data_IF_838688542486
#
_entry.id   IF_838688542486
#
_cell.length_a   1.000
_cell.length_b   1.000
_cell.length_c   1.000
_cell.angle_alpha   90.00
_cell.angle_beta   90.00
_cell.angle_gamma   90.00
#
_symmetry.space_group_name_H-M   'P 1'
#
loop_
_entity.id
_entity.type
_entity.pdbx_description
1 polymer ?
#
# COMPACT_ATOMS: atom_id res chain seq x y z
N UNK A 1 30.89 16.19 9.63
CA UNK A 1 31.22 16.12 8.40
C UNK A 1 31.91 15.25 8.04
N UNK A 2 31.67 14.30 6.87
CA UNK A 2 32.57 14.08 5.78
C UNK A 2 31.85 14.32 4.33
N UNK A 3 32.79 14.55 3.60
CA UNK A 3 32.56 14.91 2.19
C UNK A 3 32.16 14.23 1.38
N UNK A 4 31.26 15.23 0.24
CA UNK A 4 30.21 14.30 -0.37
C UNK A 4 31.40 13.86 -2.08
N UNK A 5 30.88 12.91 -2.10
CA UNK A 5 31.48 12.68 -3.38
C UNK A 5 30.46 12.88 -4.99
N UNK A 6 31.02 13.64 -5.26
CA UNK A 6 30.15 14.00 -6.83
C UNK A 6 30.42 13.08 -7.67
N UNK A 7 29.56 11.53 -7.75
CA UNK A 7 29.68 11.04 -8.97
C UNK A 7 28.95 11.61 -10.16
N UNK A 8 30.47 11.89 -11.10
CA UNK A 8 30.15 12.49 -12.32
C UNK A 8 29.75 11.72 -13.07
N UNK A 9 28.51 11.76 -13.68
CA UNK A 9 27.86 10.57 -14.84
C UNK A 9 27.99 10.62 -15.54
N UNK A 10 29.18 10.60 -16.44
CA UNK A 10 29.41 10.46 -17.86
C UNK A 10 29.67 8.71 -18.24
N UNK A 11 28.05 8.81 -18.76
CA UNK A 11 27.72 7.63 -19.39
C UNK A 11 28.41 7.87 -21.23
N UNK A 12 29.18 6.55 -21.45
CA UNK A 12 29.30 6.51 -22.66
C UNK A 12 27.81 6.31 -23.91
N UNK A 13 27.83 7.16 -25.51
CA UNK A 13 26.82 6.69 -25.90
C UNK A 13 26.95 5.78 -26.50
N UNK A 14 26.43 4.50 -26.10
CA UNK A 14 26.86 3.57 -26.85
C UNK A 14 25.40 3.81 -28.26
N UNK A 15 25.89 3.38 -29.71
CA UNK A 15 25.20 3.53 -30.86
C UNK A 15 24.07 2.76 -30.52
N UNK A 16 22.71 3.01 -31.00
CA UNK A 16 21.47 2.11 -31.04
C UNK A 16 21.38 1.18 -31.37
N UNK A 17 21.26 -0.29 -31.67
CA UNK A 17 20.37 -1.02 -32.52
C UNK A 17 19.18 -0.47 -33.02
N UNK A 18 18.79 -0.22 -34.20
CA UNK A 18 17.28 -0.10 -34.57
C UNK A 18 16.67 -0.55 -34.21
N UNK A 19 15.10 0.00 -34.27
CA UNK A 19 13.86 -0.72 -34.29
C UNK A 19 13.79 -2.18 -35.14
N UNK A 20 14.36 -2.34 -35.88
CA UNK A 20 14.64 -3.34 -36.81
C UNK A 20 15.60 -4.68 -35.94
N UNK A 21 15.88 -4.19 -35.00
CA UNK A 21 16.73 -5.12 -34.28
C UNK A 21 15.46 -6.14 -33.30
N UNK A 22 14.66 -5.29 -32.84
CA UNK A 22 13.47 -5.49 -31.57
C UNK A 22 12.50 -6.79 -32.85
N UNK A 23 11.73 -6.43 -33.74
CA UNK A 23 11.20 -6.86 -34.55
C UNK A 23 11.83 -8.34 -35.35
N UNK A 24 13.10 -7.85 -35.56
CA UNK A 24 14.31 -9.41 -35.89
C UNK A 24 14.42 -10.26 -34.47
N UNK A 25 14.45 -9.96 -33.50
CA UNK A 25 14.20 -10.80 -32.48
C UNK A 25 13.06 -11.63 -32.20
N UNK A 26 11.59 -10.99 -32.45
CA UNK A 26 10.57 -11.38 -31.91
C UNK A 26 10.08 -11.97 -33.43
N UNK A 27 10.88 -11.69 -34.62
CA UNK A 27 10.32 -12.80 -35.56
C UNK A 27 11.35 -13.88 -35.98
N UNK A 28 12.65 -14.15 -34.24
CA UNK A 28 13.73 -15.14 -34.58
C UNK A 28 13.69 -15.86 -33.27
N UNK A 29 12.32 -15.81 -32.90
CA UNK A 29 12.18 -16.52 -31.70
C UNK A 29 11.39 -18.03 -32.80
N UNK A 30 12.12 -18.90 -32.67
CA UNK A 30 11.69 -20.10 -32.84
C UNK A 30 10.18 -20.35 -32.47
N UNK A 31 9.36 -20.23 -33.37
CA UNK A 31 8.23 -20.91 -32.97
C UNK A 31 8.54 -22.23 -33.09
N UNK A 32 8.51 -22.73 -31.69
CA UNK A 32 9.04 -24.20 -31.25
C UNK A 32 8.18 -25.13 -31.26
N UNK A 33 7.90 -25.29 -32.39
CA UNK A 33 6.80 -26.34 -33.12
C UNK A 33 6.81 -27.73 -32.32
N UNK A 34 6.05 -27.49 -31.44
CA UNK A 34 6.27 -28.47 -30.46
C UNK A 34 5.75 -28.59 -29.28
N UNK A 35 5.50 -29.40 -28.14
CA UNK A 35 4.87 -29.46 -26.79
C UNK A 35 5.32 -28.12 -25.94
N UNK A 36 6.46 -28.17 -26.32
CA UNK A 36 7.24 -27.34 -25.17
C UNK A 36 7.04 -25.93 -25.49
N UNK A 37 7.29 -25.64 -26.79
CA UNK A 37 6.51 -23.99 -27.42
C UNK A 37 5.25 -24.01 -27.37
N UNK A 38 4.14 -24.80 -27.59
CA UNK A 38 3.09 -24.93 -27.17
C UNK A 38 2.84 -24.35 -25.52
N UNK A 39 3.37 -24.99 -24.98
CA UNK A 39 3.36 -24.64 -23.71
C UNK A 39 4.16 -22.78 -22.72
N UNK A 40 4.66 -22.27 -24.24
CA UNK A 40 6.22 -21.52 -24.08
C UNK A 40 4.95 -19.82 -24.41
N UNK A 41 4.04 -20.16 -25.54
CA UNK A 41 3.13 -18.80 -25.97
C UNK A 41 2.57 -18.22 -25.15
N UNK A 42 1.56 -19.13 -24.37
CA UNK A 42 1.12 -17.69 -23.25
C UNK A 42 1.98 -17.09 -22.65
N UNK A 43 3.31 -17.52 -21.94
CA UNK A 43 3.96 -16.49 -21.03
C UNK A 43 4.90 -15.69 -21.89
N UNK A 44 5.41 -16.28 -23.30
CA UNK A 44 5.38 -15.08 -24.32
C UNK A 44 4.56 -13.74 -24.60
N UNK A 45 3.35 -14.53 -25.02
CA UNK A 45 2.21 -13.47 -25.01
C UNK A 45 2.02 -12.27 -23.77
N UNK A 46 2.12 -12.62 -22.37
CA UNK A 46 2.14 -12.08 -21.05
C UNK A 46 2.84 -11.28 -21.15
N UNK A 47 4.51 -12.11 -20.95
CA UNK A 47 5.53 -10.94 -21.06
C UNK A 47 5.62 -9.78 -21.73
N UNK A 48 5.85 -10.38 -23.15
CA UNK A 48 6.32 -9.07 -24.71
C UNK A 48 5.81 -8.02 -24.21
N UNK A 49 4.94 -7.19 -23.95
CA UNK A 49 4.08 -6.59 -22.94
C UNK A 49 4.53 -5.27 -22.61
N UNK A 50 5.08 -6.41 -21.31
CA UNK A 50 5.87 -5.61 -20.19
C UNK A 50 7.03 -5.81 -20.29
N UNK A 51 7.83 -6.53 -21.35
CA UNK A 51 9.23 -6.32 -21.45
C UNK A 51 9.23 -4.88 -22.29
N UNK A 52 8.32 -4.67 -23.41
CA UNK A 52 8.26 -3.55 -24.58
C UNK A 52 8.18 -2.03 -23.37
N UNK A 53 7.20 -2.33 -22.40
CA UNK A 53 6.80 -1.06 -21.78
C UNK A 53 7.87 -0.96 -20.75
N UNK A 54 9.18 -2.09 -19.91
CA UNK A 54 9.74 -1.43 -19.43
C UNK A 54 11.63 -0.66 -20.14
N UNK A 55 11.22 -1.30 -21.58
CA UNK A 55 12.25 -0.74 -22.66
C UNK A 55 11.67 0.77 -23.14
N UNK A 56 10.70 1.21 -23.08
CA UNK A 56 9.94 1.86 -23.04
C UNK A 56 10.24 2.95 -22.20
N UNK A 57 10.15 2.73 -21.21
CA UNK A 57 10.01 3.53 -19.49
C UNK A 57 11.74 3.96 -19.03
N UNK A 58 12.51 3.04 -19.70
CA UNK A 58 13.61 3.38 -19.09
C UNK A 58 14.26 3.85 -20.15
N UNK A 59 14.26 3.99 -22.06
CA UNK A 59 14.82 4.91 -22.33
C UNK A 59 14.23 6.21 -22.24
N UNK A 60 12.88 6.63 -21.87
CA UNK A 60 12.53 7.93 -21.50
C UNK A 60 13.55 8.47 -20.19
N UNK A 61 13.20 7.54 -19.41
CA UNK A 61 14.05 7.85 -18.02
C UNK A 61 15.64 8.16 -18.07
N UNK A 62 16.28 7.59 -18.55
CA UNK A 62 17.44 7.02 -18.37
C UNK A 62 18.19 7.63 -19.72
N UNK A 63 17.94 7.62 -20.78
CA UNK A 63 18.48 8.45 -22.10
C UNK A 63 17.78 9.10 -22.13
N UNK A 64 16.77 9.53 -22.19
CA UNK A 64 15.91 11.07 -22.68
C UNK A 64 15.95 12.34 -21.67
N UNK A 65 16.16 11.12 -20.12
CA UNK A 65 16.22 12.32 -19.11
C UNK A 65 14.90 12.53 -18.94
N UNK A 66 13.62 12.06 -19.16
CA UNK A 66 12.01 12.37 -18.54
C UNK A 66 11.82 11.64 -17.69
N UNK A 67 11.03 12.25 -16.81
CA UNK A 67 10.52 12.22 -15.70
C UNK A 67 9.37 11.04 -16.21
N UNK A 68 8.93 9.52 -15.32
CA UNK A 68 7.80 9.11 -15.46
C UNK A 68 7.37 8.86 -14.12
N UNK A 69 6.47 9.15 -13.96
CA UNK A 69 5.14 8.89 -12.32
C UNK A 69 5.40 7.52 -12.16
N UNK A 70 5.86 7.54 -10.54
CA UNK A 70 5.65 6.74 -9.86
C UNK A 70 4.20 5.51 -10.24
N UNK A 71 3.11 5.97 -10.28
CA UNK A 71 2.08 5.23 -10.59
C UNK A 71 2.26 4.70 -12.30
N UNK A 72 2.97 4.96 -12.85
CA UNK A 72 3.16 4.85 -14.10
C UNK A 72 3.81 3.52 -14.62
N UNK A 73 4.84 3.31 -13.39
CA UNK A 73 6.40 2.60 -13.19
C UNK A 73 5.98 1.29 -13.33
N UNK A 74 6.67 0.37 -14.38
CA UNK A 74 6.27 -1.01 -14.38
C UNK A 74 8.08 -1.25 -13.72
N UNK A 75 7.80 -2.09 -11.94
CA UNK A 75 8.98 -2.36 -11.62
C UNK A 75 9.07 -3.78 -11.13
N UNK A 76 8.42 -4.95 -12.05
CA UNK A 76 8.69 -6.29 -11.68
C UNK A 76 7.77 -6.42 -12.64
N UNK A 77 8.48 -7.97 -13.73
CA UNK A 77 7.85 -8.58 -14.76
C UNK A 77 7.01 -9.40 -14.02
N UNK A 78 7.23 -10.05 -12.84
CA UNK A 78 6.56 -11.03 -12.88
C UNK A 78 5.52 -10.37 -11.64
N UNK A 79 5.55 -9.51 -10.66
CA UNK A 79 4.31 -8.75 -9.97
C UNK A 79 4.37 -7.71 -10.52
N UNK A 80 3.75 -7.14 -12.05
CA UNK A 80 3.33 -6.37 -12.47
C UNK A 80 2.50 -5.07 -11.76
N UNK A 81 1.72 -5.94 -10.61
CA UNK A 81 0.80 -5.17 -10.26
C UNK A 81 1.75 -4.66 -8.82
N UNK A 82 3.07 -4.39 -8.71
CA UNK A 82 3.34 -3.84 -7.51
C UNK A 82 3.28 -2.71 -7.68
N UNK A 83 3.25 -1.66 -6.78
CA UNK A 83 3.35 -0.15 -6.37
C UNK A 83 4.83 -0.36 -5.79
N UNK A 84 4.83 1.40 -6.29
CA UNK A 84 6.06 2.15 -5.64
C UNK A 84 5.32 3.16 -4.51
N UNK A 85 6.03 2.54 -3.53
CA UNK A 85 5.49 3.06 -1.98
C UNK A 85 6.50 3.64 -1.35
N UNK A 86 6.78 4.99 -1.27
CA UNK A 86 7.74 5.90 -0.63
C UNK A 86 7.26 6.36 0.45
N UNK A 87 8.04 5.46 1.40
CA UNK A 87 8.17 6.39 3.24
C UNK A 87 9.09 7.09 3.40
N UNK A 88 8.74 8.68 3.84
CA UNK A 88 9.18 9.84 4.33
C UNK A 88 10.27 10.05 2.83
N UNK A 89 11.85 10.13 3.57
CA UNK A 89 12.76 10.67 2.70
C UNK A 89 13.48 9.46 2.05
N UNK A 90 13.88 8.48 2.61
CA UNK A 90 14.62 7.86 1.61
C UNK A 90 14.09 6.46 1.36
N UNK A 91 13.11 5.73 1.77
CA UNK A 91 12.79 4.02 2.24
C UNK A 91 11.69 3.95 0.71
N UNK A 92 12.00 3.49 -0.38
CA UNK A 92 11.59 2.77 -1.00
C UNK A 92 10.73 1.60 -1.35
N UNK A 93 9.79 1.24 -0.69
CA UNK A 93 8.76 -0.23 -0.23
C UNK A 93 8.44 -0.41 -1.74
N UNK A 94 8.27 -1.90 -2.26
CA UNK A 94 7.52 -2.29 -3.25
C UNK A 94 6.31 -3.12 -2.71
N UNK A 95 5.02 -3.14 -3.20
CA UNK A 95 4.18 -4.03 -2.74
C UNK A 95 2.62 -3.02 -2.95
N UNK A 96 1.44 -3.49 -2.02
CA UNK A 96 0.61 -2.50 -1.98
C UNK A 96 -0.14 -2.03 -0.87
N UNK A 97 -0.14 -0.79 -0.78
CA UNK A 97 -0.70 0.29 0.18
C UNK A 97 -1.76 -0.41 1.29
N UNK A 98 -1.64 -0.80 2.01
CA UNK A 98 -2.97 -1.02 3.10
C UNK A 98 -3.10 -0.54 4.10
N UNK A 99 -4.56 -0.64 4.13
CA UNK A 99 -5.36 0.81 4.80
C UNK A 99 -6.19 -0.20 5.94
N UNK A 100 -6.31 -0.10 7.29
CA UNK A 100 -7.47 -0.74 8.44
C UNK A 100 -7.89 -0.16 9.44
N UNK A 101 -9.12 -0.77 9.76
CA UNK A 101 -9.71 -0.12 11.07
C UNK A 101 -9.40 -1.07 11.81
N UNK A 102 -9.55 -0.70 13.31
CA UNK A 102 -9.31 -1.25 14.77
C UNK A 102 -11.16 -0.78 15.46
N UNK A 103 -11.15 -2.15 16.22
CA UNK A 103 -12.38 -1.60 17.45
C UNK A 103 -11.46 -1.43 18.72
N UNK A 104 -12.31 -1.08 19.76
CA UNK A 104 -11.78 -1.23 21.12
C UNK A 104 -11.16 -2.87 21.47
N UNK A 105 -11.92 -3.36 21.36
CA UNK A 105 -11.73 -5.13 20.92
C UNK A 105 -9.90 -5.52 20.55
N UNK A 106 -9.75 -4.03 20.01
CA UNK A 106 -8.59 -4.60 19.20
C UNK A 106 -8.04 -5.32 17.76
N UNK A 107 -9.53 -5.85 17.64
CA UNK A 107 -9.53 -6.41 16.38
C UNK A 107 -9.56 -5.75 15.23
N UNK A 108 -9.12 -6.30 14.21
CA UNK A 108 -9.06 -6.01 12.79
C UNK A 108 -10.20 -5.94 12.36
N UNK A 109 -11.32 -4.72 12.12
CA UNK A 109 -12.92 -4.44 11.45
C UNK A 109 -12.59 -4.68 10.22
N UNK A 110 -11.54 -3.38 9.13
CA UNK A 110 -11.74 -3.65 7.71
C UNK A 110 -10.19 -3.50 7.61
N UNK A 111 -10.10 -4.27 6.37
CA UNK A 111 -8.58 -3.98 5.79
C UNK A 111 -8.96 -3.70 4.20
N UNK A 112 -8.35 -2.77 3.62
CA UNK A 112 -8.40 -2.24 2.08
C UNK A 112 -7.21 -2.70 1.67
N UNK A 113 -6.83 -3.29 0.61
CA UNK A 113 -5.12 -3.62 -0.23
C UNK A 113 -6.18 -2.16 -1.34
N UNK A 114 -4.91 -0.95 -1.38
CA UNK A 114 -5.30 -0.44 -2.44
C UNK A 114 -4.60 -0.76 -3.36
N UNK A 115 -5.21 -0.36 -4.58
CA UNK A 115 -4.05 0.18 -5.57
C UNK A 115 -3.31 1.37 -5.75
N UNK A 116 -2.43 1.41 -6.21
CA UNK A 116 -1.03 2.44 -6.16
C UNK A 116 -0.67 2.69 -5.05
N UNK A 117 -0.15 4.12 -4.54
CA UNK A 117 0.17 4.69 -3.68
C UNK A 117 -1.31 6.01 -2.97
N UNK A 118 -2.06 5.54 -2.86
CA UNK A 118 -3.20 7.14 -2.57
C UNK A 118 -2.77 7.51 -1.75
N UNK A 119 -2.62 9.49 -1.00
CA UNK A 119 -2.39 10.06 0.00
C UNK A 119 -3.70 9.06 1.21
N UNK A 120 -2.98 9.14 2.21
CA UNK A 120 -3.50 9.28 3.49
C UNK A 120 -4.51 9.70 3.76
N UNK A 121 -4.52 10.81 3.34
CA UNK A 121 -5.68 11.90 3.51
C UNK A 121 -6.79 11.51 2.58
N UNK A 122 -6.48 11.26 1.30
CA UNK A 122 -7.59 10.38 0.15
C UNK A 122 -8.61 9.20 0.96
N UNK A 123 -8.20 8.60 1.78
CA UNK A 123 -8.40 7.60 2.66
C UNK A 123 -9.61 7.42 3.86
N UNK A 124 -9.57 8.63 4.42
CA UNK A 124 -9.79 8.54 5.79
C UNK A 124 -11.51 8.03 5.28
N UNK A 125 -12.55 9.08 4.73
CA UNK A 125 -13.92 9.01 4.55
C UNK A 125 -13.92 7.69 3.84
N UNK A 126 -13.66 7.28 2.51
CA UNK A 126 -13.41 5.86 2.19
C UNK A 126 -13.77 4.61 3.40
N UNK A 127 -12.63 4.80 4.10
CA UNK A 127 -12.84 3.97 5.31
C UNK A 127 -14.36 4.23 6.56
N UNK A 128 -14.39 5.24 6.63
CA UNK A 128 -15.49 5.75 7.12
C UNK A 128 -16.71 4.98 6.58
N UNK A 129 -16.91 5.82 5.07
CA UNK A 129 -18.22 5.09 4.38
C UNK A 129 -18.31 3.79 4.85
N UNK A 130 -17.12 2.94 4.50
CA UNK A 130 -17.07 1.46 4.67
C UNK A 130 -17.56 0.73 5.98
N UNK A 131 -16.70 1.88 6.83
CA UNK A 131 -17.38 1.45 8.24
C UNK A 131 -18.77 1.68 8.58
N UNK A 132 -19.44 2.45 7.99
CA UNK A 132 -20.97 2.66 8.19
C UNK A 132 -22.06 2.10 7.32
N UNK A 133 -21.33 1.43 6.60
CA UNK A 133 -21.93 0.12 5.54
C UNK A 133 -21.83 -1.43 5.93
N UNK A 134 -20.75 -1.74 6.88
CA UNK A 134 -20.67 -2.83 7.69
C UNK A 134 -21.66 -2.90 8.67
N UNK A 135 -22.19 -1.29 9.50
CA UNK A 135 -22.10 -1.33 10.63
C UNK A 135 -23.55 -0.66 10.97
N UNK A 136 -24.47 0.22 10.11
CA UNK A 136 -25.23 0.78 10.18
C UNK A 136 -24.58 2.08 10.60
N UNK A 137 -23.95 2.55 11.35
CA UNK A 137 -24.07 3.55 11.70
C UNK A 137 -22.22 4.57 11.50
N UNK A 138 -22.07 5.37 11.98
CA UNK A 138 -21.12 5.71 12.50
C UNK A 138 -20.27 5.60 13.74
N UNK A 139 -19.03 5.91 13.91
CA UNK A 139 -18.56 5.69 15.35
C UNK A 139 -18.47 6.60 16.34
N UNK A 140 -19.05 6.28 16.85
CA UNK A 140 -18.98 7.73 18.46
C UNK A 140 -18.00 8.78 18.27
N UNK A 141 -16.48 7.95 18.08
CA UNK A 141 -14.85 8.21 18.01
C UNK A 141 -14.43 7.32 17.51
N UNK A 142 -13.64 8.41 16.60
CA UNK A 142 -12.44 7.91 15.59
C UNK A 142 -10.90 8.48 16.11
N UNK A 143 -10.26 7.95 15.97
CA UNK A 143 -8.47 8.22 15.70
C UNK A 143 -8.08 7.61 14.72
N UNK A 144 -7.09 8.75 13.63
CA UNK A 144 -6.51 8.53 12.87
C UNK A 144 -4.85 8.60 12.99
N UNK A 145 -3.96 8.27 12.34
CA UNK A 145 -2.86 8.81 11.94
C UNK A 145 -2.67 10.28 11.34
N UNK A 146 -1.77 11.10 10.90
CA UNK A 146 -1.54 11.92 10.68
C UNK A 146 -1.02 12.27 9.53
N UNK A 147 -1.38 11.84 8.50
CA UNK A 147 -1.49 11.12 7.36
C UNK A 147 -2.64 11.95 6.82
N UNK A 148 -3.91 11.22 7.78
CA UNK A 148 -5.30 11.32 7.12
C UNK A 148 -5.65 13.01 7.96
N UNK A 149 -4.95 13.80 8.05
CA UNK A 149 -5.06 14.63 8.50
C UNK A 149 -5.15 15.72 7.90
N UNK A 150 -6.72 16.50 7.65
CA UNK A 150 -6.84 17.80 6.99
C UNK A 150 -8.43 18.78 7.18
N UNK A 151 -8.33 19.57 7.12
CA UNK A 151 -9.31 20.66 7.60
C UNK A 151 -11.02 20.00 6.92
N UNK A 152 -10.95 19.31 5.42
CA UNK A 152 -11.87 18.80 4.69
C UNK A 152 -12.22 17.30 5.49
N UNK A 153 -11.42 16.90 5.65
CA UNK A 153 -11.29 15.40 6.35
C UNK A 153 -12.18 15.40 8.01
N UNK A 154 -11.86 16.67 8.32
CA UNK A 154 -12.54 16.82 9.84
C UNK A 154 -13.94 17.39 9.84
N UNK A 155 -14.20 18.03 8.97
CA UNK A 155 -15.57 18.41 8.03
C UNK A 155 -16.29 17.74 7.70
N UNK A 156 -16.08 16.42 6.93
CA UNK A 156 -16.98 15.84 6.55
C UNK A 156 -17.00 14.34 7.91
N UNK A 157 -15.99 14.01 7.99
CA UNK A 157 -15.90 12.99 9.50
C UNK A 157 -17.35 13.57 10.27
N UNK A 158 -17.05 14.58 11.22
CA UNK A 158 -18.18 15.48 11.31
C UNK A 158 -19.53 15.07 10.94
N UNK A 159 -19.61 15.41 9.65
CA UNK A 159 -20.73 15.43 8.79
C UNK A 159 -21.60 14.11 8.96
N UNK A 160 -20.91 12.97 8.82
CA UNK A 160 -20.98 11.95 8.57
C UNK A 160 -21.50 11.22 10.15
N UNK A 161 -21.03 11.89 11.24
CA UNK A 161 -22.27 11.65 12.31
C UNK A 161 -20.73 11.25 13.67
N UNK A 162 -19.78 11.55 13.39
CA UNK A 162 -18.51 11.38 14.37
C UNK A 162 -18.50 12.14 14.98
N UNK A 163 -18.51 12.08 16.64
CA UNK A 163 -18.36 12.87 17.74
C UNK A 163 -16.83 13.79 18.00
N UNK A 164 -16.45 12.50 18.38
CA UNK A 164 -15.02 12.94 18.17
C UNK A 164 -13.50 12.31 17.63
N UNK A 165 -13.29 13.56 16.70
CA UNK A 165 -12.38 12.35 15.14
C UNK A 165 -10.82 13.78 15.83
N UNK A 166 -10.15 12.68 16.48
CA UNK A 166 -8.89 12.61 16.32
C UNK A 166 -7.96 12.46 15.56
N UNK A 167 -6.66 13.15 14.85
CA UNK A 167 -5.71 13.15 14.16
C UNK A 167 -4.39 13.17 14.82
N UNK A 168 -3.47 12.38 15.38
CA UNK A 168 -2.15 12.12 15.79
C UNK A 168 -1.52 13.65 15.53
N UNK A 169 -1.22 14.23 14.07
CA UNK A 169 -0.65 15.53 13.79
C UNK A 169 -1.86 16.42 13.49
N UNK A 170 -1.74 17.57 14.08
CA UNK A 170 -2.40 18.17 14.15
C UNK A 170 -2.66 19.11 12.77
N UNK A 171 -2.00 19.12 12.02
CA UNK A 171 -1.74 19.74 10.78
C UNK A 171 -3.10 21.41 10.43
N UNK A 172 -2.28 22.09 11.40
CA UNK A 172 -3.22 23.22 11.95
C UNK A 172 -4.87 23.25 11.87
N UNK A 173 -5.23 22.17 12.75
CA UNK A 173 -6.53 21.61 13.09
C UNK A 173 -6.14 21.90 14.81
N UNK A 174 -7.51 22.57 15.22
CA UNK A 174 -7.31 22.94 16.52
C UNK A 174 -7.75 21.96 17.37
N UNK A 175 -7.69 21.06 18.81
CA UNK A 175 -8.18 20.29 19.46
C UNK A 175 -9.36 19.99 19.85
N UNK A 176 -10.21 21.40 19.91
CA UNK A 176 -11.02 21.30 20.29
C UNK A 176 -12.06 21.47 19.15
N UNK A 177 -11.63 21.85 17.40
CA UNK A 177 -12.73 20.48 16.66
C UNK A 177 -12.29 19.47 16.69
N UNK A 178 -11.44 18.86 17.12
CA UNK A 178 -11.76 17.73 16.48
C UNK A 178 -12.39 16.88 17.39
N UNK A 179 -12.32 17.34 18.86
CA UNK A 179 -12.77 16.52 20.36
C UNK A 179 -13.05 17.25 21.15
N UNK A 180 -14.69 16.80 22.04
CA UNK A 180 -15.22 17.51 22.74
C UNK A 180 -13.92 17.81 24.23
N UNK A 181 -13.07 17.20 24.22
CA UNK A 181 -11.72 17.69 25.40
C UNK A 181 -10.58 17.62 25.67
N UNK A 182 -9.76 17.69 26.07
CA UNK A 182 -8.32 17.27 26.07
C UNK A 182 -8.14 16.01 26.60
N UNK A 183 -8.69 15.97 27.47
CA UNK A 183 -8.83 14.45 28.11
C UNK A 183 -9.21 13.12 26.92
N UNK A 184 -10.17 13.15 26.33
CA UNK A 184 -10.57 12.95 24.92
C UNK A 184 -9.62 12.77 24.00
N UNK A 185 -9.09 13.95 23.79
CA UNK A 185 -7.86 13.82 22.98
C UNK A 185 -6.72 12.66 23.30
N UNK A 186 -6.68 13.14 24.22
CA UNK A 186 -5.74 12.00 24.92
C UNK A 186 -5.76 10.44 24.76
N UNK A 187 -7.38 10.10 25.48
CA UNK A 187 -7.66 8.91 25.07
C UNK A 187 -7.43 8.28 23.85
N UNK A 188 -8.35 9.12 22.67
CA UNK A 188 -7.70 8.79 20.95
C UNK A 188 -6.67 8.27 20.84
N UNK A 189 -5.37 9.59 21.08
CA UNK A 189 -3.93 9.62 20.81
C UNK A 189 -3.50 8.19 21.19
N UNK A 190 -3.67 7.81 22.46
CA UNK A 190 -3.28 6.74 23.14
C UNK A 190 -4.22 5.12 22.07
N UNK A 191 -5.24 5.28 22.28
CA UNK A 191 -6.02 4.12 21.58
C UNK A 191 -5.35 3.91 20.18
N UNK A 192 -4.99 5.03 18.99
CA UNK A 192 -4.16 5.30 18.41
C UNK A 192 -2.38 4.28 18.25
N UNK A 193 -2.12 4.76 19.34
CA UNK A 193 -0.84 3.88 19.33
C UNK A 193 -1.28 2.46 19.72
N UNK A 194 -2.11 2.48 20.56
CA UNK A 194 -2.56 0.74 20.72
C UNK A 194 -2.72 -0.35 18.96
N UNK A 195 -3.61 0.64 18.43
CA UNK A 195 -3.51 0.59 16.66
C UNK A 195 -1.98 0.43 16.42
N UNK A 196 -1.19 1.04 16.29
CA UNK A 196 0.50 1.11 15.54
C UNK A 196 0.83 -0.17 16.56
N UNK A 197 0.52 -0.79 17.75
CA UNK A 197 1.37 -2.02 18.13
C UNK A 197 0.53 -2.98 17.52
N UNK A 198 -0.81 -3.08 17.35
CA UNK A 198 -1.22 -4.53 16.31
C UNK A 198 -0.58 -4.68 14.91
N UNK A 199 -0.43 -3.08 14.52
CA UNK A 199 0.16 -3.64 13.11
C UNK A 199 1.69 -3.98 13.19
N UNK A 200 2.25 -3.82 14.18
CA UNK A 200 4.11 -3.85 14.28
C UNK A 200 3.48 -5.67 14.87
N UNK A 201 2.80 -6.04 15.47
CA UNK A 201 2.17 -6.99 15.54
C UNK A 201 1.92 -8.25 14.82
N UNK A 202 0.67 -7.68 13.26
CA UNK A 202 0.51 -8.51 12.24
C UNK A 202 1.78 -8.82 11.40
N UNK A 203 2.81 -7.58 11.04
CA UNK A 203 4.22 -8.05 10.53
C UNK A 203 5.07 -8.47 10.80
N UNK A 204 5.19 -8.27 12.24
CA UNK A 204 6.45 -9.56 12.92
C UNK A 204 6.00 -10.96 13.46
N UNK A 205 4.65 -11.29 13.77
CA UNK A 205 4.26 -12.28 14.03
C UNK A 205 3.34 -13.28 13.03
N UNK A 206 2.61 -12.24 12.12
CA UNK A 206 1.43 -12.91 11.09
C UNK A 206 1.79 -12.81 9.58
N UNK A 207 3.33 -12.43 9.52
CA UNK A 207 3.85 -12.41 7.99
C UNK A 207 2.90 -10.75 7.13
N UNK A 208 2.68 -9.93 7.91
CA UNK A 208 2.08 -8.56 7.08
C UNK A 208 3.23 -8.14 6.69
N UNK A 209 4.42 -8.43 7.24
CA UNK A 209 6.02 -7.67 6.67
C UNK A 209 6.18 -8.07 5.78
N UNK A 210 5.65 -9.04 5.08
CA UNK A 210 6.51 -9.27 3.37
C UNK A 210 5.70 -10.77 2.75
N UNK A 211 5.04 -10.21 1.64
CA UNK A 211 4.36 -11.22 1.03
C UNK A 211 5.14 -12.07 0.57
N UNK A 212 4.78 -13.51 0.50
CA UNK A 212 5.73 -14.50 -0.06
C UNK A 212 4.77 -15.38 -1.47
N UNK A 213 3.52 -14.96 -1.11
CA UNK A 213 2.91 -15.45 -2.26
C UNK A 213 3.04 -14.35 -3.53
N UNK A 214 2.66 -15.46 -4.86
CA UNK A 214 2.64 -14.76 -6.26
C UNK A 214 1.48 -14.05 -6.65
N UNK A 215 1.30 -13.11 -7.61
CA UNK A 215 0.16 -12.54 -7.82
C UNK A 215 -0.71 -12.02 -7.31
N UNK A 216 -1.83 -11.11 -7.67
CA UNK A 216 -2.39 -9.99 -6.92
C UNK A 216 -3.41 -10.77 -6.54
N UNK A 217 -3.99 -12.02 -6.39
CA UNK A 217 -5.19 -12.97 -6.03
C UNK A 217 -4.54 -13.23 -4.47
N UNK A 218 -3.25 -13.76 -4.49
CA UNK A 218 -3.12 -14.56 -3.73
C UNK A 218 -2.18 -13.77 -2.61
N UNK A 219 -1.19 -12.51 -3.26
CA UNK A 219 -1.52 -11.14 -2.51
C UNK A 219 -2.46 -10.29 -1.51
N UNK A 220 -3.51 -10.53 -2.08
CA UNK A 220 -4.77 -10.27 -1.27
C UNK A 220 -5.07 -11.27 0.04
N UNK A 221 -5.66 -12.82 -0.91
CA UNK A 221 -5.61 -13.85 0.24
C UNK A 221 -4.75 -13.85 1.23
N UNK A 222 -3.26 -13.49 1.12
CA UNK A 222 -2.43 -13.94 2.45
C UNK A 222 -2.55 -12.59 3.44
N UNK A 223 -2.76 -11.36 2.63
CA UNK A 223 -2.73 -10.39 3.71
C UNK A 223 -4.01 -10.88 4.35
N UNK A 224 -4.96 -10.71 4.32
CA UNK A 224 -6.41 -11.37 5.25
C UNK A 224 -6.02 -12.35 5.61
N UNK A 225 -5.55 -13.29 5.38
CA UNK A 225 -5.25 -14.49 6.19
C UNK A 225 -4.46 -14.53 7.23
N UNK A 226 -3.49 -13.38 6.91
CA UNK A 226 -2.59 -12.83 8.48
C UNK A 226 -3.99 -11.71 9.26
N UNK A 227 -4.40 -11.32 8.91
CA UNK A 227 -5.85 -10.34 9.71
C UNK A 227 -6.76 -11.48 10.55
N UNK A 228 -7.17 -12.27 9.71
CA UNK A 228 -7.64 -13.81 10.55
C UNK A 228 -6.90 -14.61 11.51
N UNK A 229 -5.87 -14.33 11.04
CA UNK A 229 -5.20 -15.13 12.08
C UNK A 229 -4.97 -14.51 13.39
N UNK A 230 -4.43 -13.04 13.46
CA UNK A 230 -4.19 -12.65 14.31
C UNK A 230 -5.61 -12.16 15.27
N UNK A 231 -6.59 -11.92 14.48
CA UNK A 231 -7.96 -11.89 15.19
C UNK A 231 -8.52 -12.98 15.57
N UNK A 232 -8.32 -14.32 15.31
CA UNK A 232 -8.63 -15.63 15.90
C UNK A 232 -7.42 -15.73 17.26
N UNK A 233 -6.18 -15.29 17.28
CA UNK A 233 -5.31 -15.46 18.26
C UNK A 233 -5.90 -14.27 19.40
N UNK A 234 -6.40 -13.43 19.14
CA UNK A 234 -7.01 -12.23 19.83
C UNK A 234 -8.34 -12.53 20.65
N UNK A 235 -8.88 -12.72 20.02
CA UNK A 235 -10.45 -13.74 20.17
C UNK A 235 -9.76 -14.40 21.37
N UNK A 236 -9.01 -15.73 21.23
CA UNK A 236 -8.50 -16.88 22.22
C UNK A 236 -7.92 -15.88 23.72
N UNK A 237 -7.08 -15.05 23.33
CA UNK A 237 -7.23 -14.41 24.31
C UNK A 237 -7.84 -13.55 25.44
N UNK A 238 -8.82 -13.12 24.43
CA UNK A 238 -9.87 -12.17 25.48
C UNK A 238 -11.04 -13.38 25.81
N UNK A 239 -10.77 -14.16 26.12
CA UNK A 239 -11.86 -15.56 26.51
C UNK A 239 -10.77 -15.76 27.81
N UNK A 240 -11.43 -14.76 29.18
CA UNK A 240 -11.32 -15.42 30.77
C UNK A 240 -12.22 -16.78 29.95
N UNK A 241 -11.46 -17.57 31.03
CA UNK A 241 -12.06 -18.66 31.38
C UNK A 241 -14.01 -18.60 31.79
N UNK A 242 -14.53 -19.39 31.20
CA UNK A 242 -16.05 -19.79 31.22
C UNK A 242 -15.56 -21.25 31.75
N UNK A 243 -15.95 -20.24 33.41
CA UNK A 243 -15.67 -21.88 34.75
C UNK A 243 -17.43 -22.03 35.02
N UNK A 244 -17.71 -22.54 34.56
CA UNK A 244 -19.25 -23.23 34.69
C UNK A 244 -19.19 -22.91 36.16
#
# INVERSE_FOLDING_TARGET
>A
RPNGVKHSRDRPKTPRPPVSYRQQASEQLPRAAGPAGELGQPQLRHYKPLIERIIAQTERRVLAGEPVPAGEKLVSLFEPHADIIVKGSRDVDYGHKLNLTTGRSGLVLDLVVETGNPADSERLLPMLERHIAFYGQAPRQAAADGGYASRDNLSRAKACGIRDMAFHKKCGLKIEDMVKSRWVYRKLRNFRAGIEAGISCLKRAYGLGRCTWRGLDHFKAYVWSSVVAYNLALLARLRPTLRS
#
